data_IF_956475531429
#
_entry.id   IF_956475531429
#
_cell.length_a   1.000
_cell.length_b   1.000
_cell.length_c   1.000
_cell.angle_alpha   90.00
_cell.angle_beta   90.00
_cell.angle_gamma   90.00
#
_symmetry.space_group_name_H-M   'P 1'
#
loop_
_entity.id
_entity.type
_entity.pdbx_description
1 polymer ?
#
# COMPACT_ATOMS: atom_id res chain seq x y z
N UNK A 1 10.58 -4.51 -7.69
CA UNK A 1 9.81 -3.44 -7.48
C UNK A 1 9.41 -2.83 -7.59
N UNK A 2 8.74 -1.80 -7.09
CA UNK A 2 7.36 -1.13 -7.90
C UNK A 2 7.42 0.21 -7.21
N UNK A 3 7.17 1.57 -7.82
CA UNK A 3 7.28 3.08 -6.68
C UNK A 3 5.95 3.44 -7.41
N UNK A 4 5.10 3.99 -6.49
CA UNK A 4 4.22 5.35 -6.76
C UNK A 4 4.12 6.43 -6.38
N UNK A 5 3.96 7.49 -7.14
CA UNK A 5 3.92 8.94 -6.46
C UNK A 5 2.01 9.37 -6.09
N UNK A 6 1.15 9.32 -6.51
CA UNK A 6 0.13 9.69 -6.53
C UNK A 6 -0.62 8.57 -5.79
N UNK A 7 -0.44 7.15 -6.01
CA UNK A 7 -1.33 6.46 -5.40
C UNK A 7 -1.71 5.56 -6.42
N UNK A 8 -2.10 4.27 -6.29
CA UNK A 8 -3.05 3.29 -7.36
C UNK A 8 -4.78 2.86 -6.82
N UNK A 9 -5.45 2.76 -7.39
CA UNK A 9 -6.80 2.49 -7.28
C UNK A 9 -7.02 1.28 -7.29
N UNK A 10 -5.68 0.18 -8.36
CA UNK A 10 -5.83 -0.69 -8.18
C UNK A 10 -4.35 -1.48 -8.76
N UNK A 11 -4.05 -2.32 -8.20
CA UNK A 11 -2.30 -3.16 -8.20
C UNK A 11 -2.49 -4.15 -9.43
N UNK A 12 -3.38 -4.49 -9.16
CA UNK A 12 -3.72 -5.39 -10.17
C UNK A 12 -3.43 -5.13 -11.71
N UNK A 13 -3.30 -3.95 -11.67
CA UNK A 13 -3.15 -3.17 -13.36
C UNK A 13 -1.13 -3.37 -12.99
N UNK A 14 -0.59 -3.01 -12.35
CA UNK A 14 0.68 -3.45 -12.03
C UNK A 14 1.11 -4.90 -11.82
N UNK A 15 0.64 -5.69 -11.36
CA UNK A 15 0.67 -7.41 -11.36
C UNK A 15 0.93 -7.46 -9.68
N UNK A 16 0.71 -6.69 -9.19
CA UNK A 16 1.27 -6.40 -7.47
C UNK A 16 -0.09 -6.54 -6.66
N UNK A 17 -1.07 -6.75 -7.07
CA UNK A 17 -2.19 -7.59 -6.56
C UNK A 17 -1.73 -8.47 -5.58
N UNK A 18 -2.44 -8.59 -4.00
CA UNK A 18 -1.59 -9.62 -3.42
C UNK A 18 -0.31 -10.49 -3.47
N UNK A 19 0.95 -9.19 -3.56
CA UNK A 19 1.82 -9.33 -4.04
C UNK A 19 3.14 -8.67 -2.68
N UNK A 20 3.23 -8.13 -2.25
CA UNK A 20 3.43 -6.71 -1.58
C UNK A 20 3.59 -7.61 -0.11
N UNK A 21 4.91 -7.97 0.37
CA UNK A 21 5.28 -8.37 1.58
C UNK A 21 6.68 -7.69 2.06
N UNK A 22 6.72 -6.27 1.92
CA UNK A 22 7.28 -4.77 2.52
C UNK A 22 7.06 -3.73 1.70
N UNK A 23 7.13 -2.69 2.40
CA UNK A 23 6.07 -1.68 2.23
C UNK A 23 7.54 -0.45 2.20
N UNK A 24 7.52 0.31 1.47
CA UNK A 24 9.12 1.57 1.81
C UNK A 24 8.31 2.99 1.67
N UNK A 25 7.89 3.81 2.98
CA UNK A 25 7.21 5.23 2.18
C UNK A 25 8.33 6.67 2.31
N UNK A 26 9.17 6.21 1.20
CA UNK A 26 10.12 7.25 1.40
C UNK A 26 10.02 8.66 0.56
N UNK A 27 8.61 9.09 1.37
CA UNK A 27 7.70 10.36 1.56
C UNK A 27 7.50 10.80 2.83
N UNK A 28 8.18 12.26 2.42
CA UNK A 28 7.21 12.98 4.36
C UNK A 28 6.03 12.58 4.48
N UNK A 29 5.05 12.34 3.31
CA UNK A 29 3.37 11.91 3.53
C UNK A 29 3.22 10.73 4.17
N UNK A 30 1.78 10.46 4.77
CA UNK A 30 1.76 9.44 5.35
C UNK A 30 1.03 8.56 4.22
N UNK A 31 1.14 7.60 3.85
CA UNK A 31 0.01 7.02 2.56
C UNK A 31 -0.89 5.24 3.31
N UNK A 32 -1.41 5.21 2.77
CA UNK A 32 -2.54 4.11 2.79
C UNK A 32 -2.61 3.13 1.93
N UNK A 33 -1.87 2.18 2.20
CA UNK A 33 -2.28 0.93 1.57
C UNK A 33 -4.30 -0.15 2.37
N UNK A 34 -4.55 -0.39 1.28
CA UNK A 34 -5.66 -1.55 1.40
C UNK A 34 -6.10 -2.56 1.23
N UNK A 35 -6.45 -3.13 1.21
CA UNK A 35 -6.42 -4.75 1.06
C UNK A 35 -7.90 -4.95 -0.22
N UNK A 36 -9.09 -3.86 -0.62
CA UNK A 36 -9.71 -3.48 -1.65
C UNK A 36 -9.43 -2.70 -2.67
N UNK A 37 -9.75 -3.05 -3.97
CA UNK A 37 -9.90 -1.69 -4.84
C UNK A 37 -10.79 -0.97 -4.86
N UNK A 38 -9.83 0.55 -5.44
CA UNK A 38 -10.43 1.44 -5.12
C UNK A 38 -10.49 1.97 -4.01
N UNK A 39 -9.50 2.05 -2.90
CA UNK A 39 -9.16 2.36 -1.67
C UNK A 39 -10.36 2.16 -0.72
N UNK A 40 -10.59 0.70 -0.55
CA UNK A 40 -12.08 0.03 0.36
C UNK A 40 -11.24 -0.99 1.08
N UNK A 41 -12.52 -1.29 1.93
CA UNK A 41 -11.81 -2.43 2.67
C UNK A 41 -11.19 -2.28 4.19
N UNK A 42 -10.00 -2.97 4.62
CA UNK A 42 -9.53 -2.49 5.43
C UNK A 42 -8.15 -1.59 5.32
N UNK A 43 -7.94 -1.04 5.96
CA UNK A 43 -6.85 -0.02 5.96
C UNK A 43 -5.38 -0.47 6.50
N UNK A 44 -4.53 0.03 6.54
CA UNK A 44 -3.24 0.57 7.44
C UNK A 44 -2.38 1.52 6.93
N UNK A 45 -2.05 2.47 8.11
CA UNK A 45 -1.19 3.66 7.64
C UNK A 45 0.29 3.19 7.46
N UNK A 46 0.82 3.79 6.32
CA UNK A 46 2.39 3.88 6.09
C UNK A 46 3.20 4.89 6.71
N UNK A 47 4.01 5.06 7.75
CA UNK A 47 4.32 6.52 8.18
C UNK A 47 5.56 7.14 7.26
N UNK A 48 5.77 7.94 7.32
CA UNK A 48 6.86 8.98 6.83
C UNK A 48 8.43 8.40 7.01
N UNK A 49 8.99 8.09 5.70
CA UNK A 49 10.27 7.93 6.23
C UNK A 49 10.41 6.65 6.52
N UNK A 50 9.82 6.02 6.28
CA UNK A 50 9.46 4.20 7.39
C UNK A 50 9.63 3.15 6.42
N UNK A 51 10.43 1.97 6.64
CA UNK A 51 10.30 0.62 5.69
C UNK A 51 9.51 -0.22 7.01
N UNK A 52 8.14 -1.02 6.12
CA UNK A 52 7.31 -1.81 7.08
C UNK A 52 7.08 -3.17 6.70
N UNK A 53 7.85 -4.24 7.09
CA UNK A 53 7.30 -5.65 6.75
C UNK A 53 5.83 -6.13 6.45
N UNK A 54 5.23 -6.36 5.90
CA UNK A 54 3.89 -6.72 5.91
C UNK A 54 4.13 -8.27 6.11
N UNK A 55 3.19 -8.59 7.85
CA UNK A 55 3.39 -9.41 8.27
C UNK A 55 1.71 -10.19 8.63
N UNK A 56 1.41 -11.48 8.86
CA UNK A 56 0.34 -11.76 9.43
C UNK A 56 -0.80 -11.82 8.07
N UNK A 57 -1.99 -11.60 8.57
CA UNK A 57 -3.41 -11.58 7.70
C UNK A 57 -3.00 -10.38 6.43
N UNK A 58 -2.18 -9.71 6.36
CA UNK A 58 -1.97 -8.65 5.40
C UNK A 58 -0.84 -9.01 4.58
N UNK A 59 0.14 -10.02 4.70
CA UNK A 59 1.03 -10.23 3.31
C UNK A 59 0.26 -10.82 2.60
N UNK A 60 0.64 -10.09 1.38
CA UNK A 60 0.11 -10.52 0.03
C UNK A 60 -1.23 -10.43 0.38
N UNK A 61 -2.15 -8.92 0.71
CA UNK A 61 -3.77 -8.78 0.75
C UNK A 61 -3.79 -7.79 -0.44
N UNK A 62 -2.66 -6.84 -0.49
CA UNK A 62 -3.12 -5.28 -0.95
C UNK A 62 -3.50 -5.06 -2.56
N UNK A 63 -4.53 -4.05 -2.52
CA UNK A 63 -4.83 -4.25 -3.74
C UNK A 63 -5.08 -2.75 -4.05
N UNK A 64 -4.95 -1.78 -3.31
CA UNK A 64 -4.84 -0.31 -3.57
C UNK A 64 -4.33 0.52 -2.58
N UNK A 65 -3.60 1.54 -3.09
CA UNK A 65 -2.43 2.26 -2.13
C UNK A 65 -3.18 3.40 -2.21
N UNK A 66 -3.08 4.91 -1.70
CA UNK A 66 -3.35 6.56 -1.80
C UNK A 66 -2.68 7.15 -0.95
N UNK A 67 -2.00 8.35 -1.59
CA UNK A 67 -0.87 9.75 -0.72
C UNK A 67 -2.33 9.98 0.38
N UNK A 68 -2.06 10.17 1.57
CA UNK A 68 -2.90 10.97 2.54
C UNK A 68 -3.40 10.24 3.78
N UNK A 69 -4.25 11.05 4.40
CA UNK A 69 -5.00 10.11 5.25
C UNK A 69 -5.78 8.91 5.27
N UNK A 70 -5.61 8.08 6.35
CA UNK A 70 -5.80 6.88 6.79
C UNK A 70 -6.79 7.32 8.03
#
# INVERSE_FOLDING_TARGET
>A
MASFRHGSPDLGRQRLNDRASSLFNNTDDTWCVYDGHGYTGDHLPEYPRRSSDVYGDWDNTFSSLRRGEC
#
